data_IF_923328731721
#
_entry.id   IF_923328731721
#
_cell.length_a   1.000
_cell.length_b   1.000
_cell.length_c   1.000
_cell.angle_alpha   90.00
_cell.angle_beta   90.00
_cell.angle_gamma   90.00
#
_symmetry.space_group_name_H-M   'P 1'
#
loop_
_entity.id
_entity.type
_entity.pdbx_description
1 polymer ?
#
# COMPACT_ATOMS: atom_id res chain seq x y z
N UNK A 1 1.83 19.06 -9.28
CA UNK A 1 1.24 19.35 -7.77
C UNK A 1 1.10 17.90 -6.79
N UNK A 2 2.23 17.59 -5.34
CA UNK A 2 1.50 16.35 -5.13
C UNK A 2 1.32 16.84 -3.59
N UNK A 3 -0.23 16.33 -4.15
CA UNK A 3 -1.01 16.23 -2.65
C UNK A 3 -0.62 15.05 -1.52
N UNK A 4 0.04 15.45 -0.50
CA UNK A 4 -0.05 14.77 0.75
C UNK A 4 -1.20 13.78 1.15
N UNK A 5 -0.95 12.53 1.29
CA UNK A 5 -2.37 12.23 1.70
C UNK A 5 -1.67 11.50 3.41
N UNK A 6 -2.17 12.21 4.15
CA UNK A 6 -2.16 11.57 5.35
C UNK A 6 -3.34 10.80 5.62
N UNK A 7 -2.77 9.58 5.73
CA UNK A 7 -3.20 8.36 6.13
C UNK A 7 -3.58 8.30 7.93
N UNK A 8 -4.41 9.23 8.59
CA UNK A 8 -4.45 8.81 9.82
C UNK A 8 -5.80 8.31 9.96
N UNK A 9 -5.42 7.22 10.74
CA UNK A 9 -6.08 6.21 11.24
C UNK A 9 -6.29 6.72 12.51
N UNK A 10 -7.98 7.23 12.89
CA UNK A 10 -8.58 7.42 13.76
C UNK A 10 -9.25 5.78 14.40
N UNK A 11 -8.71 6.00 15.61
CA UNK A 11 -9.68 5.29 16.61
C UNK A 11 -10.66 5.87 17.56
N UNK A 12 -11.44 5.53 17.05
CA UNK A 12 -12.88 5.73 17.44
C UNK A 12 -13.26 4.59 19.01
N UNK A 13 -13.32 5.05 20.09
CA UNK A 13 -12.99 4.15 21.55
C UNK A 13 -14.35 3.69 21.59
N UNK A 14 -14.86 2.66 20.27
CA UNK A 14 -15.86 1.25 20.96
C UNK A 14 -15.11 0.09 20.94
N UNK A 15 -15.15 -0.50 21.56
CA UNK A 15 -14.18 -1.56 22.44
C UNK A 15 -14.48 -2.54 21.58
N UNK A 16 -15.75 -3.01 20.42
CA UNK A 16 -16.45 -3.90 19.98
C UNK A 16 -16.09 -3.75 18.40
N UNK A 17 -15.45 -3.50 17.98
CA UNK A 17 -15.50 -3.13 16.66
C UNK A 17 -14.49 -2.34 16.04
N UNK A 18 -12.80 -3.18 16.22
CA UNK A 18 -11.88 -2.07 15.47
C UNK A 18 -12.04 -2.20 14.09
N UNK A 19 -12.62 -1.68 13.59
CA UNK A 19 -12.85 -1.26 11.51
C UNK A 19 -11.96 -0.29 11.31
N UNK A 20 -11.04 -0.25 10.49
CA UNK A 20 -10.17 1.10 9.95
C UNK A 20 -11.17 1.05 8.85
N UNK A 21 -11.09 2.91 8.99
CA UNK A 21 -11.79 3.48 7.81
C UNK A 21 -10.70 4.15 6.81
N UNK A 22 -10.74 3.82 5.88
CA UNK A 22 -9.58 4.67 5.01
C UNK A 22 -10.28 6.26 5.27
N UNK A 23 -9.59 6.97 5.51
CA UNK A 23 -10.11 8.79 6.01
C UNK A 23 -9.41 9.41 4.33
N UNK A 24 -9.89 9.81 3.17
CA UNK A 24 -9.70 10.59 2.50
C UNK A 24 -9.86 12.09 2.81
N UNK A 25 -9.05 12.80 3.00
CA UNK A 25 -8.89 14.33 3.49
C UNK A 25 -9.17 14.80 1.90
N UNK A 26 -10.24 15.48 1.57
CA UNK A 26 -10.15 15.64 -0.16
C UNK A 26 -10.01 17.29 0.12
N UNK A 27 -8.67 17.41 -0.10
CA UNK A 27 -8.09 19.07 -0.24
C UNK A 27 -9.46 20.07 -0.87
N UNK A 28 -10.44 19.88 -0.87
CA UNK A 28 -10.94 20.87 -1.43
C UNK A 28 -12.30 20.88 -1.10
N UNK A 29 -13.00 22.64 -0.92
CA UNK A 29 -12.31 23.32 -1.10
C UNK A 29 -11.02 23.67 0.13
N UNK A 30 -10.00 24.30 0.00
CA UNK A 30 -9.02 24.57 0.73
C UNK A 30 -9.81 25.89 1.41
N UNK A 31 -9.75 26.03 3.00
CA UNK A 31 -9.56 27.34 3.52
C UNK A 31 -8.84 27.88 3.55
N UNK A 32 -8.98 29.01 3.84
CA UNK A 32 -8.10 30.01 3.28
C UNK A 32 -6.72 30.01 4.16
N UNK A 33 -6.28 29.17 4.93
CA UNK A 33 -5.32 28.44 5.37
C UNK A 33 -4.47 26.94 5.02
N UNK A 34 -4.66 26.54 3.95
CA UNK A 34 -4.81 25.17 3.20
C UNK A 34 -5.03 24.01 4.09
N UNK A 35 -5.63 23.90 4.53
CA UNK A 35 -5.92 22.78 5.76
C UNK A 35 -7.05 22.24 5.32
N UNK A 36 -7.69 20.71 5.16
CA UNK A 36 -8.75 20.56 5.13
C UNK A 36 -9.63 20.82 5.49
N UNK A 37 -10.54 20.65 5.84
CA UNK A 37 -11.85 21.68 6.67
C UNK A 37 -12.48 20.54 7.48
N UNK A 38 -12.58 19.51 6.48
CA UNK A 38 -13.62 18.11 7.08
C UNK A 38 -12.93 16.48 6.22
N UNK A 39 -12.66 16.01 6.94
CA UNK A 39 -11.74 14.05 7.02
C UNK A 39 -13.30 13.99 6.17
N UNK A 40 -13.55 12.86 5.36
CA UNK A 40 -14.38 12.51 4.67
C UNK A 40 -14.07 10.95 4.34
N UNK A 41 -14.85 9.85 5.17
CA UNK A 41 -14.91 8.73 5.12
C UNK A 41 -15.38 8.20 3.66
N UNK A 42 -13.70 7.84 3.00
CA UNK A 42 -14.19 7.23 1.57
C UNK A 42 -15.04 5.60 1.37
N UNK A 43 -14.06 4.92 2.65
CA UNK A 43 -14.49 3.61 2.77
C UNK A 43 -14.26 3.39 4.32
N UNK A 44 -15.20 2.38 4.87
CA UNK A 44 -14.59 1.98 5.91
C UNK A 44 -14.54 0.01 6.13
N UNK A 45 -14.89 -0.82 7.05
CA UNK A 45 -15.03 -2.20 7.32
C UNK A 45 -13.71 -3.09 6.86
N UNK A 46 -12.38 -1.93 7.06
CA UNK A 46 -11.37 -2.62 6.17
C UNK A 46 -10.59 -3.02 7.61
N UNK A 47 -9.87 -4.25 7.37
CA UNK A 47 -8.99 -4.80 8.16
C UNK A 47 -7.69 -4.39 8.41
N UNK A 48 -7.42 -3.51 8.87
CA UNK A 48 -5.67 -3.35 9.28
C UNK A 48 -5.18 -2.90 8.03
N UNK A 49 -5.62 -1.52 7.00
CA UNK A 49 -5.21 -1.23 5.95
C UNK A 49 -3.70 -0.51 6.18
N UNK A 50 -2.60 -1.03 5.63
CA UNK A 50 -1.26 -0.56 5.91
C UNK A 50 -1.22 0.51 4.34
N UNK A 51 -1.14 -0.09 3.43
CA UNK A 51 -0.78 0.36 1.87
C UNK A 51 -1.88 0.95 1.47
N UNK A 52 -1.74 2.05 1.09
CA UNK A 52 -3.18 2.95 -0.03
C UNK A 52 -2.11 3.85 -0.82
N UNK A 53 -2.91 3.60 -1.97
CA UNK A 53 -2.71 4.31 -3.30
C UNK A 53 -3.50 4.78 -4.27
N UNK A 54 -4.23 6.35 -3.86
CA UNK A 54 -4.91 6.79 -5.03
C UNK A 54 -4.71 6.65 -6.24
N UNK A 55 -5.99 5.97 -7.48
CA UNK A 55 -5.97 5.91 -8.64
C UNK A 55 -7.51 6.25 -9.07
N UNK A 56 -7.41 7.16 -10.53
CA UNK A 56 -8.51 7.32 -11.09
C UNK A 56 -9.60 7.90 -9.88
N UNK A 57 -10.76 7.52 -10.06
CA UNK A 57 -11.69 7.39 -9.10
C UNK A 57 -11.68 6.82 -7.50
N UNK A 58 -11.26 6.31 -7.44
CA UNK A 58 -10.59 5.04 -6.24
C UNK A 58 -9.02 4.97 -5.59
N UNK A 59 -8.99 3.87 -4.73
CA UNK A 59 -7.65 3.90 -4.28
C UNK A 59 -7.25 2.48 -4.59
N UNK A 60 -6.16 2.11 -4.37
CA UNK A 60 -5.74 0.52 -3.78
C UNK A 60 -5.02 0.61 -2.38
N UNK A 61 -6.03 -0.55 -1.82
CA UNK A 61 -5.74 -0.59 -1.08
C UNK A 61 -4.97 -2.03 -0.13
N UNK A 62 -4.16 -2.17 0.90
CA UNK A 62 -4.11 -3.50 1.45
C UNK A 62 -5.01 -3.63 2.70
N UNK A 63 -5.76 -4.63 2.64
CA UNK A 63 -6.84 -5.19 3.54
C UNK A 63 -6.66 -6.49 3.97
N UNK A 64 -5.93 -7.11 5.19
CA UNK A 64 -5.70 -7.92 5.39
C UNK A 64 -4.99 -9.00 4.52
N UNK A 65 -5.61 -9.94 4.20
CA UNK A 65 -4.87 -10.64 2.85
C UNK A 65 -4.95 -10.26 1.41
N UNK A 66 -5.38 -9.47 1.23
CA UNK A 66 -5.88 -8.74 0.11
C UNK A 66 -5.20 -7.69 -0.18
N UNK A 67 -4.72 -7.26 -1.66
CA UNK A 67 -4.82 -5.97 -2.06
C UNK A 67 -6.42 -5.96 -3.11
N UNK A 68 -7.12 -4.84 -2.71
CA UNK A 68 -8.34 -4.41 -3.50
C UNK A 68 -8.47 -2.89 -4.17
N UNK A 69 -9.42 -2.92 -4.94
CA UNK A 69 -9.54 -1.51 -5.45
C UNK A 69 -10.79 -1.06 -5.18
N UNK A 70 -11.01 0.23 -4.52
CA UNK A 70 -12.16 0.56 -4.43
C UNK A 70 -12.16 1.36 -4.79
N UNK A 71 -13.38 1.51 -5.62
CA UNK A 71 -13.97 2.97 -6.56
C UNK A 71 -15.03 3.51 -6.12
N UNK A 72 -15.18 4.88 -5.94
CA UNK A 72 -16.27 5.64 -6.33
C UNK A 72 -16.96 5.63 -8.08
N UNK A 73 -18.01 5.01 -8.35
CA UNK A 73 -18.55 4.89 -9.50
C UNK A 73 -19.55 6.10 -9.93
N UNK A 74 -20.72 6.44 -8.52
CA UNK A 74 -21.67 7.34 -8.56
C UNK A 74 -21.14 8.72 -8.58
N UNK A 75 -19.98 9.42 -7.80
CA UNK A 75 -19.21 10.20 -7.66
C UNK A 75 -20.23 11.09 -6.50
N UNK A 76 -20.33 9.97 -5.69
CA UNK A 76 -20.67 10.85 -4.37
C UNK A 76 -19.76 11.04 -3.25
N UNK A 77 -18.38 10.10 -3.56
CA UNK A 77 -17.24 10.55 -2.72
C UNK A 77 -17.05 9.42 -1.68
N UNK A 78 -17.95 8.38 -2.00
CA UNK A 78 -17.63 6.70 -1.24
C UNK A 78 -17.34 5.92 -2.30
N UNK A 79 -16.70 4.88 -1.61
CA UNK A 79 -16.50 3.85 -2.57
C UNK A 79 -17.69 2.64 -2.77
N UNK A 80 -18.20 2.70 -3.71
CA UNK A 80 -19.46 1.83 -3.94
C UNK A 80 -19.05 0.73 -4.27
N UNK A 81 -18.23 0.46 -5.20
CA UNK A 81 -17.45 -1.11 -5.61
C UNK A 81 -16.35 -1.21 -5.35
N UNK A 82 -15.95 -2.65 -4.94
CA UNK A 82 -14.71 -3.51 -4.87
C UNK A 82 -14.80 -4.27 -5.47
N UNK A 83 -13.11 -4.26 -5.64
CA UNK A 83 -12.54 -5.30 -6.83
C UNK A 83 -11.41 -6.27 -5.74
N UNK A 84 -11.02 -7.52 -5.78
CA UNK A 84 -10.06 -7.66 -5.37
C UNK A 84 -8.65 -7.77 -6.36
N UNK A 85 -7.83 -7.21 -6.22
CA UNK A 85 -6.79 -7.44 -7.26
C UNK A 85 -6.10 -8.59 -6.83
N UNK A 86 -5.45 -8.56 -5.80
CA UNK A 86 -4.51 -9.65 -5.46
C UNK A 86 -4.56 -10.34 -3.95
N UNK A 87 -5.06 -11.51 -3.96
CA UNK A 87 -5.27 -12.15 -3.11
C UNK A 87 -4.34 -13.28 -2.46
N UNK A 88 -4.09 -13.79 -1.28
CA UNK A 88 -3.30 -14.74 -0.48
C UNK A 88 -2.36 -13.93 -0.11
N UNK A 89 -2.16 -12.61 0.32
CA UNK A 89 -0.99 -12.22 1.73
C UNK A 89 -1.09 -13.08 2.80
N UNK A 90 0.15 -13.38 3.75
CA UNK A 90 0.31 -13.16 5.26
C UNK A 90 0.02 -12.52 5.85
N UNK A 91 -0.67 -13.11 7.07
CA UNK A 91 -1.04 -12.13 8.36
C UNK A 91 -0.46 -12.27 9.93
N UNK A 92 0.69 -13.11 9.44
CA UNK A 92 1.58 -13.25 10.61
C UNK A 92 1.72 -12.61 11.44
N UNK A 93 2.16 -11.45 11.19
CA UNK A 93 2.56 -10.01 11.81
C UNK A 93 1.71 -8.62 11.01
N UNK A 94 0.83 -8.71 11.44
CA UNK A 94 -0.02 -7.44 11.48
C UNK A 94 0.56 -6.02 10.62
N UNK A 95 1.75 -5.70 11.25
CA UNK A 95 2.29 -4.34 11.35
C UNK A 95 3.15 -4.45 10.10
N UNK A 96 3.50 -5.22 9.76
CA UNK A 96 4.33 -5.95 8.66
C UNK A 96 3.74 -6.09 6.77
N UNK A 97 2.11 -6.13 6.52
CA UNK A 97 1.48 -6.37 6.07
C UNK A 97 1.79 -5.12 4.91
N UNK A 98 1.49 -5.76 3.13
CA UNK A 98 1.71 -5.10 1.89
C UNK A 98 1.26 -3.20 2.30
N UNK A 99 2.82 -2.83 2.24
CA UNK A 99 2.69 -1.17 2.00
C UNK A 99 3.46 -0.08 1.40
N UNK A 100 3.63 0.89 1.27
CA UNK A 100 4.33 2.10 0.89
C UNK A 100 4.04 2.09 -1.15
N UNK A 101 2.93 1.67 -0.97
CA UNK A 101 2.36 1.76 -2.66
C UNK A 101 2.64 2.75 -3.60
N UNK A 102 3.64 2.54 -4.44
CA UNK A 102 4.47 3.85 -5.37
C UNK A 102 3.97 3.63 -7.14
N UNK A 103 3.27 4.47 -7.60
CA UNK A 103 3.36 4.46 -8.79
C UNK A 103 4.54 4.51 -9.76
N UNK A 104 4.76 3.29 -10.52
CA UNK A 104 6.05 3.36 -11.17
C UNK A 104 5.47 2.84 -12.44
N UNK A 105 6.89 3.33 -13.61
CA UNK A 105 6.76 3.18 -15.08
C UNK A 105 6.01 1.89 -15.93
N UNK A 106 5.64 1.72 -16.37
CA UNK A 106 4.89 0.37 -16.82
C UNK A 106 3.58 0.04 -16.66
N UNK A 107 2.93 0.62 -15.89
CA UNK A 107 1.53 0.44 -15.31
C UNK A 107 1.70 -0.81 -14.08
N UNK A 108 3.15 -0.67 -13.34
CA UNK A 108 3.64 -1.02 -11.93
C UNK A 108 3.04 0.25 -10.92
N UNK A 109 2.72 -1.04 -9.99
CA UNK A 109 2.75 -0.33 -8.22
C UNK A 109 3.78 -1.40 -7.87
N UNK A 110 4.48 -1.07 -7.12
CA UNK A 110 6.01 -1.44 -6.12
C UNK A 110 4.99 -0.68 -4.70
N UNK A 111 5.61 -1.75 -4.16
CA UNK A 111 5.27 -2.03 -2.32
C UNK A 111 6.28 -2.84 -2.35
N UNK A 112 6.25 -2.59 -0.31
CA UNK A 112 7.09 -3.95 0.41
C UNK A 112 6.51 -4.45 1.04
N UNK A 113 7.11 -5.21 2.40
CA UNK A 113 6.13 -6.26 2.96
C UNK A 113 7.69 -6.11 3.69
N UNK A 114 7.03 -6.45 5.28
CA UNK A 114 8.51 -6.86 6.14
C UNK A 114 8.49 -8.13 6.32
N UNK A 115 9.38 -8.57 7.70
CA UNK A 115 9.60 -9.88 8.32
C UNK A 115 8.19 -10.64 8.38
N UNK A 116 7.96 -12.04 8.86
CA UNK A 116 7.37 -12.48 9.29
C UNK A 116 6.16 -13.10 8.72
N UNK A 117 5.69 -12.57 7.75
CA UNK A 117 4.49 -12.53 6.51
C UNK A 117 4.96 -13.74 5.55
N UNK A 118 4.03 -14.80 5.63
CA UNK A 118 3.86 -16.01 4.81
C UNK A 118 2.84 -16.01 4.30
N UNK A 119 2.72 -16.17 2.90
CA UNK A 119 1.66 -16.17 2.07
C UNK A 119 1.96 -16.62 0.11
N UNK A 120 0.93 -17.00 0.02
CA UNK A 120 0.91 -17.46 -1.69
C UNK A 120 -0.07 -16.72 -2.62
N UNK A 121 0.66 -16.04 -3.30
CA UNK A 121 -0.56 -14.49 -4.10
C UNK A 121 -0.88 -14.54 -5.27
N UNK A 122 -1.61 -14.85 -5.36
CA UNK A 122 -2.63 -15.09 -6.63
C UNK A 122 -2.91 -13.79 -7.04
N UNK A 123 -2.66 -13.77 -8.63
CA UNK A 123 -3.36 -12.71 -9.34
C UNK A 123 -4.59 -12.83 -10.32
N UNK A 124 -5.18 -12.16 -10.87
CA UNK A 124 -6.53 -12.04 -11.79
C UNK A 124 -6.15 -13.34 -12.76
N UNK A 125 -5.36 -13.44 -12.89
CA UNK A 125 -5.15 -14.57 -14.10
C UNK A 125 -4.71 -15.67 -13.45
N UNK A 126 -5.09 -15.80 -12.51
CA UNK A 126 -4.31 -17.68 -11.26
C UNK A 126 -3.18 -17.64 -10.95
N UNK A 127 -2.23 -17.09 -11.63
CA UNK A 127 -0.73 -17.11 -11.35
C UNK A 127 -0.85 -17.11 -9.54
N UNK A 128 -0.20 -18.47 -9.58
CA UNK A 128 0.30 -18.27 -8.12
C UNK A 128 1.79 -18.17 -7.89
N UNK A 129 2.17 -17.24 -6.73
CA UNK A 129 3.80 -16.71 -6.30
C UNK A 129 4.18 -16.90 -4.81
N UNK A 130 4.68 -17.35 -4.51
CA UNK A 130 5.69 -17.76 -3.07
C UNK A 130 6.19 -16.51 -2.51
N UNK A 131 5.03 -15.78 -1.94
CA UNK A 131 5.60 -14.49 -1.10
C UNK A 131 5.82 -14.45 0.00
N UNK A 132 7.08 -14.41 0.76
CA UNK A 132 7.30 -15.27 2.08
C UNK A 132 8.74 -13.57 2.65
N UNK A 133 8.82 -13.76 3.70
CA UNK A 133 9.52 -12.49 4.57
C UNK A 133 9.68 -10.81 4.02
N UNK A 134 10.74 -10.69 4.08
CA UNK A 134 10.72 -9.23 3.72
C UNK A 134 11.42 -8.97 2.01
N UNK A 135 10.29 -8.52 1.48
CA UNK A 135 10.31 -8.85 -0.36
C UNK A 135 9.88 -6.57 -0.23
N UNK A 136 10.93 -6.79 -1.69
CA UNK A 136 10.20 -5.42 -2.42
C UNK A 136 9.01 -6.26 -3.65
N UNK A 137 8.07 -6.08 -3.93
CA UNK A 137 7.20 -6.71 -5.17
C UNK A 137 6.53 -5.51 -5.74
N UNK A 138 6.28 -5.98 -6.97
CA UNK A 138 4.96 -4.59 -8.00
C UNK A 138 4.05 -5.83 -8.68
N UNK A 139 3.02 -5.46 -8.79
CA UNK A 139 1.97 -5.57 -9.47
C UNK A 139 1.28 -4.83 -10.71
N UNK A 140 0.96 -5.23 -11.81
CA UNK A 140 0.16 -4.56 -12.41
C UNK A 140 -1.37 -4.18 -12.11
N UNK A 141 -1.86 -2.78 -12.48
CA UNK A 141 -2.62 -1.55 -11.86
C UNK A 141 -4.14 -2.99 -11.88
N UNK A 142 -4.44 -3.98 -13.20
CA UNK A 142 -4.95 -4.83 -12.92
C UNK A 142 -4.82 -6.44 -12.11
N UNK A 143 -3.79 -6.63 -11.17
CA UNK A 143 -3.95 -7.59 -11.15
C UNK A 143 -3.15 -8.57 -11.59
N UNK A 144 -3.06 -8.52 -13.34
CA UNK A 144 -2.97 -9.57 -14.18
C UNK A 144 -1.16 -9.79 -13.93
N UNK A 145 -0.28 -9.62 -13.38
CA UNK A 145 1.06 -9.98 -12.93
C UNK A 145 1.33 -9.55 -12.05
N UNK A 146 2.22 -10.15 -10.83
CA UNK A 146 2.78 -10.33 -10.11
C UNK A 146 4.62 -10.49 -9.66
N UNK A 147 5.15 -9.97 -9.29
CA UNK A 147 6.66 -9.74 -9.71
C UNK A 147 7.80 -9.70 -7.92
N UNK A 148 8.17 -10.08 -7.61
CA UNK A 148 9.10 -10.01 -6.49
C UNK A 148 10.38 -9.82 -7.21
N UNK A 149 11.03 -8.30 -6.61
CA UNK A 149 11.57 -7.58 -7.12
C UNK A 149 13.32 -7.85 -6.21
N UNK A 150 13.21 -7.82 -5.07
CA UNK A 150 14.39 -8.26 -4.13
C UNK A 150 14.05 -8.78 -3.02
N UNK A 151 14.71 -9.23 -2.32
CA UNK A 151 14.90 -9.71 -0.96
C UNK A 151 15.58 -9.19 0.24
N UNK A 152 14.51 -8.57 0.80
CA UNK A 152 15.70 -7.70 2.08
C UNK A 152 15.21 -6.55 2.00
N UNK A 153 16.18 -5.15 2.66
CA UNK A 153 16.43 -5.63 3.83
C UNK A 153 14.80 -5.78 4.95
N UNK A 154 15.43 -5.67 6.11
CA UNK A 154 14.49 -5.86 6.98
C UNK A 154 13.87 -4.77 7.28
N UNK A 155 12.11 -5.15 7.28
CA UNK A 155 11.27 -4.77 7.66
C UNK A 155 11.47 -2.90 6.56
N UNK A 156 11.09 -3.53 5.76
CA UNK A 156 11.23 -1.94 4.49
C UNK A 156 9.67 -0.82 5.30
N UNK A 157 10.21 0.19 5.06
CA UNK A 157 9.19 1.09 5.80
C UNK A 157 9.55 2.48 4.81
N UNK A 158 10.29 2.52 4.09
CA UNK A 158 10.11 3.55 3.05
C UNK A 158 10.34 2.91 1.74
N UNK A 159 9.68 3.81 0.64
CA UNK A 159 10.19 3.52 -0.71
C UNK A 159 9.57 4.71 -1.57
N UNK A 160 10.73 5.30 -2.20
CA UNK A 160 10.56 6.50 -3.36
C UNK A 160 10.89 6.41 -4.39
N UNK A 161 10.48 6.80 -5.38
CA UNK A 161 10.92 6.82 -6.72
C UNK A 161 11.24 7.83 -7.23
N UNK A 162 12.44 8.47 -7.53
CA UNK A 162 12.86 9.69 -8.56
C UNK A 162 12.01 9.70 -10.09
N UNK A 163 11.98 10.81 -10.18
CA UNK A 163 11.39 10.98 -11.87
C UNK A 163 12.30 10.67 -12.87
N UNK A 164 13.97 10.57 -12.49
CA UNK A 164 14.88 9.75 -12.97
C UNK A 164 14.53 8.24 -13.34
N UNK A 165 13.87 7.65 -11.98
CA UNK A 165 13.49 6.30 -12.27
C UNK A 165 14.05 5.68 -11.06
N UNK A 166 15.33 6.03 -10.37
CA UNK A 166 16.02 5.59 -9.16
C UNK A 166 15.33 5.45 -7.82
N UNK A 167 14.92 3.84 -7.28
CA UNK A 167 14.71 3.15 -6.53
C UNK A 167 15.38 3.61 -5.21
N UNK A 168 14.85 4.31 -3.97
CA UNK A 168 15.39 4.60 -2.73
C UNK A 168 14.56 3.96 -1.92
N UNK A 169 14.92 3.00 -0.82
CA UNK A 169 14.37 2.03 0.14
C UNK A 169 14.85 2.89 2.12
N UNK A 170 14.20 2.64 2.50
CA UNK A 170 14.45 2.46 4.09
C UNK A 170 14.38 1.18 4.88
N UNK A 171 15.15 1.00 5.76
CA UNK A 171 14.95 -0.01 6.64
C UNK A 171 14.75 0.41 7.83
N UNK A 172 14.07 -0.69 8.85
CA UNK A 172 13.85 -0.22 10.22
C UNK A 172 15.00 -0.10 10.84
N UNK A 173 15.72 -1.31 11.04
CA UNK A 173 16.59 -1.35 11.99
C UNK A 173 18.31 -1.23 11.57
N UNK A 174 18.53 -1.06 9.98
CA UNK A 174 19.70 -1.35 9.64
C UNK A 174 20.41 -0.73 8.96
N UNK A 175 22.35 -0.82 8.70
CA UNK A 175 23.06 -0.35 8.11
C UNK A 175 23.56 1.24 8.67
N UNK A 176 23.03 1.70 9.49
CA UNK A 176 23.71 2.97 10.01
C UNK A 176 23.24 3.64 8.76
N UNK A 177 22.31 3.40 8.00
CA UNK A 177 21.97 4.51 6.54
C UNK A 177 20.55 4.53 6.53
N UNK A 178 20.08 5.79 6.94
CA UNK A 178 18.80 6.30 6.88
C UNK A 178 17.66 5.53 5.26
N UNK A 179 18.41 5.73 4.36
CA UNK A 179 18.36 5.85 2.99
C UNK A 179 19.46 4.69 1.88
N UNK A 180 18.79 3.96 1.49
CA UNK A 180 19.66 2.96 0.50
C UNK A 180 19.14 2.68 -1.11
N UNK A 181 19.54 2.82 -1.69
CA UNK A 181 19.68 2.37 -3.22
C UNK A 181 19.31 1.28 -3.70
N UNK A 182 18.04 0.89 -4.22
CA UNK A 182 17.38 -0.01 -4.50
C UNK A 182 17.89 -0.30 -5.50
N UNK A 183 18.72 -1.84 -5.90
CA UNK A 183 18.57 -2.33 -7.41
C UNK A 183 17.55 -3.78 -7.32
N UNK A 184 16.76 -3.83 -8.62
CA UNK A 184 16.06 -5.68 -8.58
C UNK A 184 17.10 -6.34 -9.17
N UNK A 185 16.73 -7.39 -8.18
CA UNK A 185 17.23 -8.26 -8.11
C UNK A 185 18.20 -8.49 -7.01
N UNK A 186 18.46 -7.30 -6.53
CA UNK A 186 19.26 -7.22 -5.16
C UNK A 186 18.60 -8.11 -4.40
N UNK A 187 19.94 -8.66 -3.16
CA UNK A 187 19.46 -9.43 -2.52
C UNK A 187 20.57 -8.29 -0.98
N UNK A 188 19.54 -7.73 -0.13
CA UNK A 188 19.48 -7.00 0.86
C UNK A 188 19.52 -7.66 2.27
N UNK A 189 19.89 -9.10 2.38
CA UNK A 189 19.81 -9.55 3.37
C UNK A 189 21.04 -9.34 4.18
N UNK A 190 21.19 -8.68 5.50
CA UNK A 190 22.57 -8.70 6.62
C UNK A 190 21.97 -9.83 7.44
#
# INVERSE_FOLDING_TARGET
>A
MSGYLNSAALRESDSSQAWHKVLVDYLYPKSATGYATRPRVFADGLAIPLGILPYKNGFYVQHCTEIVFLCDTDGDGKADKREVILSGFGVQDSHLFPHQFTRAPGNWIWFAQGAFNYGKVKTSKGAEVQFDQTRMARFRYDGSDFDITSQGPCNIWGLFMTMEGETWITGANDYGCPAMPFRESGNYTG
#
